data_IF_044919266942
#
_entry.id   IF_044919266942
#
_cell.length_a   1.000
_cell.length_b   1.000
_cell.length_c   1.000
_cell.angle_alpha   90.00
_cell.angle_beta   90.00
_cell.angle_gamma   90.00
#
_symmetry.space_group_name_H-M   'P 1'
#
loop_
_entity.id
_entity.type
_entity.pdbx_description
1 polymer ?
#
# COMPACT_ATOMS: atom_id res chain seq x y z
N UNK A 1 -17.15 16.20 14.91
CA UNK A 1 -16.12 16.80 13.66
C UNK A 1 -15.33 16.08 12.42
N UNK A 2 -15.48 15.86 11.59
CA UNK A 2 -14.89 15.34 10.59
C UNK A 2 -13.46 15.97 10.08
N UNK A 3 -12.51 15.22 10.90
CA UNK A 3 -11.27 15.43 10.15
C UNK A 3 -10.64 14.83 9.17
N UNK A 4 -9.85 15.83 8.11
CA UNK A 4 -9.37 15.33 7.39
C UNK A 4 -7.87 14.28 7.66
N UNK A 5 -7.94 13.25 6.65
CA UNK A 5 -6.92 12.27 6.70
C UNK A 5 -6.62 12.37 5.24
N UNK A 6 -5.01 11.95 5.80
CA UNK A 6 -3.92 12.00 4.19
C UNK A 6 -3.51 10.71 4.20
N UNK A 7 -3.72 10.19 2.86
CA UNK A 7 -3.06 8.64 2.64
C UNK A 7 -2.35 8.92 1.59
N UNK A 8 -1.15 9.33 1.61
CA UNK A 8 0.17 9.28 0.76
C UNK A 8 0.22 7.91 -0.20
N UNK A 9 0.32 8.29 -1.44
CA UNK A 9 0.63 7.20 -2.55
C UNK A 9 2.32 6.52 -2.28
N UNK A 10 2.35 5.16 -1.95
CA UNK A 10 4.12 4.70 -2.03
C UNK A 10 4.18 4.03 -3.68
N UNK A 11 3.62 4.61 -4.76
CA UNK A 11 3.83 4.20 -5.68
C UNK A 11 5.36 5.11 -6.41
N UNK A 12 5.21 6.27 -6.09
CA UNK A 12 6.58 7.14 -6.13
C UNK A 12 7.69 7.26 -5.47
N UNK A 13 7.58 5.67 -4.23
CA UNK A 13 8.77 6.10 -3.47
C UNK A 13 9.57 4.95 -3.49
N UNK A 14 10.97 4.83 -3.19
CA UNK A 14 12.05 4.29 -3.57
C UNK A 14 11.65 2.84 -3.15
N UNK A 15 11.38 1.57 -3.69
CA UNK A 15 11.17 0.83 -3.43
C UNK A 15 12.05 -0.42 -3.03
N UNK A 16 13.49 0.05 -3.09
CA UNK A 16 14.46 -1.15 -2.68
C UNK A 16 14.39 -0.39 -0.86
N UNK A 17 13.57 0.23 -0.35
CA UNK A 17 13.96 1.26 0.84
C UNK A 17 12.05 1.64 1.54
N UNK A 18 11.15 0.41 1.12
CA UNK A 18 9.66 0.65 1.91
C UNK A 18 9.35 1.27 2.71
N UNK A 19 10.07 0.26 3.78
CA UNK A 19 10.06 0.30 4.88
C UNK A 19 10.61 1.74 5.55
N UNK A 20 11.40 2.45 5.02
CA UNK A 20 12.14 3.89 5.29
C UNK A 20 11.08 4.75 5.09
N UNK A 21 10.58 4.57 3.63
CA UNK A 21 10.07 5.74 3.53
C UNK A 21 8.31 5.61 3.53
N UNK A 22 8.05 4.63 4.21
CA UNK A 22 6.45 4.55 5.13
C UNK A 22 6.83 4.91 6.12
N UNK A 23 8.10 5.43 6.87
CA UNK A 23 8.16 5.75 8.59
C UNK A 23 8.78 7.36 8.23
N UNK A 24 9.27 7.38 7.22
CA UNK A 24 9.06 8.78 6.52
C UNK A 24 7.96 9.93 6.51
N UNK A 25 6.80 8.67 5.91
CA UNK A 25 5.59 9.41 5.95
C UNK A 25 4.94 9.25 7.29
N UNK A 26 4.63 8.52 8.00
CA UNK A 26 4.31 8.29 9.26
C UNK A 26 4.85 9.66 9.84
N UNK A 27 6.33 9.64 10.10
CA UNK A 27 6.78 10.78 10.92
C UNK A 27 6.39 12.16 10.15
N UNK A 28 6.35 12.09 9.39
CA UNK A 28 5.38 13.33 8.32
C UNK A 28 3.72 13.87 8.67
N UNK A 29 3.34 13.15 9.93
CA UNK A 29 2.07 12.90 9.92
C UNK A 29 0.98 12.18 9.04
N UNK A 30 1.31 11.82 8.11
CA UNK A 30 0.10 10.48 7.45
C UNK A 30 -0.86 9.91 8.56
N UNK A 31 -1.75 9.87 7.96
CA UNK A 31 -2.90 9.31 8.48
C UNK A 31 -2.76 7.55 7.93
N UNK A 32 -2.72 7.51 6.85
CA UNK A 32 -3.14 6.40 6.43
C UNK A 32 -1.39 5.72 5.42
N UNK A 33 -1.20 5.32 4.38
CA UNK A 33 -0.48 4.87 3.62
C UNK A 33 -1.40 4.05 2.44
N UNK A 34 -1.60 4.68 1.45
CA UNK A 34 -2.21 4.42 0.50
C UNK A 34 -1.38 3.44 -0.66
N UNK A 35 -1.70 2.14 -1.39
CA UNK A 35 -0.78 1.29 -1.82
C UNK A 35 -1.77 0.97 -3.40
N UNK A 36 -1.12 1.19 -3.63
CA UNK A 36 -1.61 1.15 -5.07
C UNK A 36 -1.07 -0.47 -6.17
N UNK A 37 -1.07 -1.15 -6.52
CA UNK A 37 -1.53 -3.08 -6.38
C UNK A 37 -1.93 -2.98 -8.15
N UNK A 38 -1.34 -3.20 -8.81
CA UNK A 38 -1.08 -3.14 -10.32
C UNK A 38 -0.46 -4.37 -10.88
N UNK A 39 -1.37 -5.09 -11.63
CA UNK A 39 -0.92 -6.49 -11.96
C UNK A 39 -0.15 -6.54 -13.91
N UNK A 40 -0.04 -5.75 -14.00
CA UNK A 40 -0.04 -5.44 -15.67
C UNK A 40 -0.39 -6.07 -16.34
N UNK A 41 -2.21 -6.50 -15.92
CA UNK A 41 -2.72 -6.97 -17.16
C UNK A 41 -3.83 -5.85 -16.80
N UNK A 42 -5.02 -5.24 -16.00
CA UNK A 42 -6.03 -4.39 -15.69
C UNK A 42 -5.09 -3.11 -16.37
N UNK A 43 -3.90 -3.08 -15.46
CA UNK A 43 -3.31 -1.87 -15.99
C UNK A 43 -1.62 -2.31 -16.44
N UNK A 44 -0.86 -1.18 -17.28
CA UNK A 44 0.46 -2.05 -17.90
C UNK A 44 1.45 -1.55 -16.99
N UNK A 45 1.10 -1.73 -15.79
CA UNK A 45 2.24 -1.51 -14.81
C UNK A 45 2.35 -2.94 -14.15
N UNK A 46 3.36 -3.17 -12.75
CA UNK A 46 3.25 -3.85 -12.01
C UNK A 46 4.21 -3.54 -10.44
N UNK A 47 3.54 -3.46 -9.77
CA UNK A 47 3.67 -2.84 -8.33
C UNK A 47 4.06 -4.22 -7.14
N UNK A 48 3.28 -4.27 -6.47
CA UNK A 48 3.75 -5.35 -5.17
C UNK A 48 2.18 -6.50 -5.27
N UNK A 49 3.05 -7.66 -4.38
CA UNK A 49 2.06 -8.45 -4.29
C UNK A 49 1.77 -8.57 -2.48
N UNK A 50 0.71 -9.38 -2.37
CA UNK A 50 0.56 -9.59 -0.50
C UNK A 50 2.13 -9.57 0.46
N UNK A 51 3.11 -10.25 -0.15
CA UNK A 51 3.72 -10.78 0.61
C UNK A 51 4.60 -9.27 0.99
N UNK A 52 4.78 -8.45 0.03
CA UNK A 52 5.62 -7.27 0.34
C UNK A 52 4.92 -6.52 1.22
N UNK A 53 3.34 -6.42 1.18
CA UNK A 53 2.45 -5.77 2.16
C UNK A 53 2.61 -6.24 3.55
N UNK A 54 2.68 -7.44 3.60
CA UNK A 54 2.72 -8.36 4.75
C UNK A 54 4.06 -7.99 5.61
N UNK A 55 5.13 -7.67 4.89
CA UNK A 55 6.76 -7.51 5.65
C UNK A 55 6.27 -6.12 5.51
N UNK A 56 6.02 -5.29 5.41
CA UNK A 56 6.01 -3.76 5.35
C UNK A 56 4.67 -3.50 6.76
N UNK A 57 4.03 -4.08 7.32
CA UNK A 57 3.08 -4.12 8.10
C UNK A 57 3.77 -4.70 9.60
N UNK A 58 4.92 -5.16 9.37
CA UNK A 58 5.47 -5.77 10.79
C UNK A 58 6.81 -4.12 11.50
N UNK A 59 6.37 -3.44 10.40
CA UNK A 59 7.74 -2.13 10.76
C UNK A 59 6.46 -0.85 10.58
N UNK A 60 5.33 -1.02 10.43
CA UNK A 60 3.90 0.14 10.74
C UNK A 60 2.93 -0.43 11.12
N UNK A 61 2.26 0.56 12.33
CA UNK A 61 1.53 0.41 12.83
C UNK A 61 0.26 1.18 12.04
N UNK A 62 0.51 1.77 11.31
CA UNK A 62 -0.39 2.95 10.31
C UNK A 62 -1.32 1.98 9.44
N UNK A 63 -2.41 2.41 9.21
CA UNK A 63 -3.01 1.90 8.39
C UNK A 63 -2.76 2.12 7.28
N UNK A 64 -2.59 0.72 6.45
CA UNK A 64 -2.73 0.77 4.64
C UNK A 64 -4.19 0.52 3.95
N UNK A 65 -4.24 1.50 2.88
CA UNK A 65 -5.18 1.89 2.08
C UNK A 65 -4.93 1.40 0.78
N UNK A 66 -5.41 0.25 0.76
CA UNK A 66 -4.70 -0.50 -0.48
C UNK A 66 -5.92 -0.65 -1.57
N UNK A 67 -5.66 -0.33 -2.73
CA UNK A 67 -6.33 0.09 -4.27
C UNK A 67 -5.72 -1.03 -4.95
N UNK A 68 -6.53 -1.87 -5.33
CA UNK A 68 -6.45 -3.19 -6.02
C UNK A 68 -6.74 -2.73 -7.81
N UNK A 69 -5.63 -2.61 -8.26
CA UNK A 69 -5.95 -2.22 -9.44
C UNK A 69 -5.61 -3.60 -10.63
N UNK A 70 -6.36 -4.68 -10.46
CA UNK A 70 -5.90 -6.09 -11.07
C UNK A 70 -6.94 -6.91 -11.71
N UNK A 71 -7.09 -7.61 -12.39
CA UNK A 71 -8.11 -8.68 -12.90
C UNK A 71 -7.72 -9.55 -13.06
N UNK A 72 -8.53 -11.31 -12.38
CA UNK A 72 -10.05 -10.46 -11.30
C UNK A 72 -9.52 -10.34 -10.12
N UNK A 73 -10.15 -9.32 -9.41
CA UNK A 73 -9.83 -8.88 -8.39
C UNK A 73 -10.69 -9.51 -7.13
N UNK A 74 -11.60 -10.48 -7.16
CA UNK A 74 -12.12 -11.01 -6.44
C UNK A 74 -11.30 -12.57 -6.17
N UNK A 75 -10.48 -12.84 -6.65
CA UNK A 75 -9.80 -14.03 -6.16
C UNK A 75 -8.64 -13.57 -5.16
N UNK A 76 -8.85 -12.26 -4.80
CA UNK A 76 -7.21 -11.66 -3.99
C UNK A 76 -7.40 -10.85 -3.11
N UNK A 77 -8.92 -10.33 -3.60
CA UNK A 77 -9.67 -9.65 -2.05
C UNK A 77 -8.76 -10.12 -0.85
N UNK A 78 -8.75 -11.34 -0.25
CA UNK A 78 -8.56 -12.15 1.05
C UNK A 78 -7.22 -11.99 1.13
N UNK A 79 -6.39 -12.06 0.23
CA UNK A 79 -4.82 -12.36 0.38
C UNK A 79 -4.14 -11.09 0.38
N UNK A 80 -5.14 -9.93 -0.04
CA UNK A 80 -4.65 -8.40 0.66
C UNK A 80 -5.18 -8.19 1.99
N UNK A 81 -6.49 -8.30 1.91
CA UNK A 81 -6.63 -8.29 3.65
C UNK A 81 -6.32 -8.78 4.31
N UNK A 82 -5.58 -10.28 4.33
CA UNK A 82 -4.61 -10.84 5.24
C UNK A 82 -3.40 -10.44 5.45
N UNK A 83 -3.08 -9.52 4.71
CA UNK A 83 -1.46 -9.68 4.82
C UNK A 83 -1.10 -7.88 5.27
#
# INVERSE_FOLDING_TARGET
MKKIQISPSILSADFSQLSNEIKRLEDGGADMIHVDVMDGHFVPNLTIGPPVIKSLKKHSSILFDVHLMISPVHKYIKAYADA
#
